data_IF_742105779959
#
_entry.id   IF_742105779959
#
_cell.length_a   1.000
_cell.length_b   1.000
_cell.length_c   1.000
_cell.angle_alpha   90.00
_cell.angle_beta   90.00
_cell.angle_gamma   90.00
#
_symmetry.space_group_name_H-M   'P 1'
#
loop_
_entity.id
_entity.type
_entity.pdbx_description
1 polymer ?
#
# COMPACT_ATOMS: atom_id res chain seq x y z
N UNK A 1 -17.31 12.17 11.93
CA UNK A 1 -16.84 11.20 11.13
C UNK A 1 -15.93 9.58 11.79
N UNK A 2 -15.89 8.55 11.47
CA UNK A 2 -15.62 7.35 12.58
C UNK A 2 -13.80 7.53 11.60
N UNK A 3 -12.50 7.07 12.71
CA UNK A 3 -11.78 6.36 11.70
C UNK A 3 -11.11 5.60 10.39
N UNK A 4 -12.45 5.07 10.41
CA UNK A 4 -13.07 3.87 9.46
C UNK A 4 -13.00 5.00 7.78
N UNK A 5 -14.06 5.98 7.98
CA UNK A 5 -14.79 6.86 7.20
C UNK A 5 -13.12 7.51 6.25
N UNK A 6 -11.96 7.71 7.16
CA UNK A 6 -10.73 8.02 6.73
C UNK A 6 -10.00 7.42 6.11
N UNK A 7 -10.19 6.03 6.21
CA UNK A 7 -9.36 5.51 5.87
C UNK A 7 -9.43 5.15 4.02
N UNK A 8 -10.71 5.35 3.53
CA UNK A 8 -10.85 5.46 2.19
C UNK A 8 -10.03 6.87 1.20
N UNK A 9 -9.34 7.43 2.01
CA UNK A 9 -8.98 8.68 1.80
C UNK A 9 -7.39 8.48 2.07
N UNK A 10 -6.76 7.75 2.79
CA UNK A 10 -5.38 7.21 2.79
C UNK A 10 -4.52 6.52 2.01
N UNK A 11 -3.38 6.95 1.65
CA UNK A 11 -2.24 6.64 0.83
C UNK A 11 -0.88 6.00 1.43
N UNK A 12 -1.16 4.87 2.05
CA UNK A 12 -0.01 4.43 2.61
C UNK A 12 1.32 4.27 1.95
N UNK A 13 2.63 5.08 2.74
CA UNK A 13 3.30 5.13 1.67
C UNK A 13 4.26 4.59 2.32
N UNK A 14 5.49 3.98 1.13
CA UNK A 14 7.16 3.39 2.03
C UNK A 14 7.77 3.64 0.46
N UNK A 15 8.27 4.81 0.15
CA UNK A 15 9.19 5.64 -0.57
C UNK A 15 11.01 5.08 0.13
N UNK A 16 10.79 4.88 1.24
CA UNK A 16 12.39 4.56 1.49
C UNK A 16 13.49 3.58 0.82
N UNK A 17 14.54 4.31 -0.18
CA UNK A 17 15.03 3.55 -0.25
C UNK A 17 15.30 2.39 -0.07
N UNK A 18 15.90 1.99 1.52
CA UNK A 18 16.50 0.85 1.73
C UNK A 18 15.22 -0.19 2.16
N UNK A 19 13.35 0.21 1.64
CA UNK A 19 12.05 -0.64 2.08
C UNK A 19 12.49 -2.07 1.04
N UNK A 20 12.39 -3.09 2.10
CA UNK A 20 12.84 -4.04 1.97
C UNK A 20 11.03 -5.30 1.26
N UNK A 21 11.82 -6.44 0.49
CA UNK A 21 10.64 -6.46 0.11
C UNK A 21 9.38 -6.90 1.09
N UNK A 22 9.78 -7.58 2.35
CA UNK A 22 9.20 -7.94 3.89
C UNK A 22 8.54 -6.16 4.39
N UNK A 23 9.06 -5.05 4.25
CA UNK A 23 9.23 -3.99 4.35
C UNK A 23 7.22 -4.09 3.53
N UNK A 24 7.35 -4.17 2.03
CA UNK A 24 6.05 -4.02 1.31
C UNK A 24 5.05 -5.16 1.67
N UNK A 25 5.38 -6.33 1.85
CA UNK A 25 4.70 -7.22 2.47
C UNK A 25 3.64 -6.40 3.53
N UNK A 26 4.32 -5.93 4.42
CA UNK A 26 4.03 -5.32 5.99
C UNK A 26 3.14 -4.24 5.70
N UNK A 27 3.67 -3.41 4.37
CA UNK A 27 2.89 -2.06 4.39
C UNK A 27 1.37 -2.64 3.65
N UNK A 28 1.64 -3.60 2.35
CA UNK A 28 0.27 -4.19 1.64
C UNK A 28 -0.88 -4.47 2.96
N UNK A 29 -0.36 -5.59 3.55
CA UNK A 29 -1.45 -6.24 4.96
C UNK A 29 -1.83 -5.16 5.77
N UNK A 30 -1.69 -4.18 6.11
CA UNK A 30 -2.05 -2.92 7.15
C UNK A 30 -3.05 -2.12 5.96
N UNK A 31 -2.63 -2.53 4.73
CA UNK A 31 -3.44 -1.35 4.17
C UNK A 31 -4.80 -2.45 4.18
N UNK A 32 -4.43 -3.48 3.29
CA UNK A 32 -5.60 -4.59 3.57
C UNK A 32 -6.36 -4.31 4.59
N UNK A 33 -5.96 -4.66 5.70
CA UNK A 33 -6.56 -4.61 7.48
C UNK A 33 -7.42 -3.51 7.15
N UNK A 34 -6.85 -2.20 7.28
CA UNK A 34 -7.70 -0.78 7.14
C UNK A 34 -8.20 -0.25 6.52
N UNK A 35 -8.23 -1.14 4.80
CA UNK A 35 -8.84 -1.13 3.83
C UNK A 35 -8.34 0.75 3.32
N UNK A 36 -7.65 1.17 3.25
CA UNK A 36 -7.04 2.00 2.48
C UNK A 36 -7.04 2.44 1.02
N UNK A 37 -7.00 3.46 0.73
CA UNK A 37 -7.22 3.97 -0.65
C UNK A 37 -6.55 3.23 -2.01
N UNK A 38 -4.81 3.11 -1.21
CA UNK A 38 -3.78 2.82 -1.86
C UNK A 38 -2.64 2.70 -1.35
N UNK A 39 -1.85 1.75 -1.68
CA UNK A 39 -0.21 2.28 -1.34
C UNK A 39 0.69 2.87 -2.46
N UNK A 40 1.46 3.03 -1.73
CA UNK A 40 2.47 3.87 -2.63
C UNK A 40 3.83 3.69 -2.28
N UNK A 41 4.54 3.18 -3.29
CA UNK A 41 6.23 2.29 -3.24
C UNK A 41 6.88 2.65 -4.50
N UNK A 42 7.92 2.27 -4.12
CA UNK A 42 9.17 2.68 -5.17
C UNK A 42 8.47 1.95 -6.58
N UNK A 43 8.90 2.34 -7.99
CA UNK A 43 8.65 1.58 -8.91
C UNK A 43 8.99 0.03 -8.88
N UNK A 44 10.00 -0.23 -8.52
CA UNK A 44 10.94 -1.51 -8.55
C UNK A 44 10.03 -2.30 -7.46
N UNK A 45 9.33 -2.15 -7.17
CA UNK A 45 8.43 -2.67 -6.20
C UNK A 45 6.67 -2.83 -6.62
N UNK A 46 6.34 -2.07 -7.33
CA UNK A 46 4.74 -2.28 -8.16
C UNK A 46 4.34 -3.69 -8.05
N UNK A 47 5.35 -4.39 -9.11
CA UNK A 47 5.15 -5.91 -9.26
C UNK A 47 4.86 -6.50 -7.91
N UNK A 48 5.57 -6.91 -6.87
CA UNK A 48 5.36 -7.15 -5.63
C UNK A 48 4.04 -6.60 -4.73
N UNK A 49 4.05 -5.55 -4.86
CA UNK A 49 2.70 -4.67 -4.45
C UNK A 49 1.30 -4.95 -4.90
N UNK A 50 1.81 -5.44 -5.86
CA UNK A 50 0.17 -5.73 -7.09
C UNK A 50 -0.18 -7.06 -6.25
N UNK A 51 0.84 -8.29 -6.82
CA UNK A 51 0.51 -9.63 -6.10
C UNK A 51 0.11 -9.53 -4.87
N UNK A 52 0.70 -8.88 -3.86
CA UNK A 52 0.28 -8.71 -2.43
C UNK A 52 -1.17 -8.75 -2.49
N UNK A 53 -1.80 -7.16 -3.06
CA UNK A 53 -3.13 -6.81 -3.07
C UNK A 53 -3.74 -7.18 -4.18
N UNK A 54 -3.52 -8.58 -4.49
CA UNK A 54 -4.91 -9.37 -5.55
C UNK A 54 -6.03 -9.68 -5.03
N UNK A 55 -7.05 -9.23 -5.42
CA UNK A 55 -8.39 -9.56 -4.83
C UNK A 55 -8.77 -8.63 -3.73
N UNK A 56 -7.54 -7.45 -3.78
CA UNK A 56 -8.10 -6.11 -2.75
C UNK A 56 -8.51 -5.52 -3.47
N UNK A 57 -9.74 -4.08 -2.68
CA UNK A 57 -9.85 -2.57 -3.09
C UNK A 57 -8.85 -1.93 -2.63
N UNK A 58 -7.65 -2.33 -2.44
CA UNK A 58 -6.43 -1.77 -2.18
C UNK A 58 -6.04 -1.31 -3.97
N UNK A 59 -5.60 0.37 -3.86
CA UNK A 59 -5.04 0.57 -5.18
C UNK A 59 -2.90 0.23 -4.72
N UNK A 60 -2.28 0.55 -6.00
CA UNK A 60 -1.06 0.37 -6.27
C UNK A 60 -0.80 1.89 -6.43
N UNK A 61 -0.09 2.63 -5.98
CA UNK A 61 0.20 4.29 -7.16
C UNK A 61 2.18 3.77 -7.05
N UNK A 62 2.38 4.47 -7.45
CA UNK A 62 3.92 4.93 -7.32
C UNK A 62 4.49 6.16 -8.00
N UNK A 63 5.67 6.44 -7.51
CA UNK A 63 6.37 7.65 -8.43
C UNK A 63 7.42 7.52 -9.29
N UNK A 64 7.46 8.63 -10.13
CA UNK A 64 8.35 8.14 -11.25
C UNK A 64 9.43 9.31 -11.78
#
# INVERSE_FOLDING_TARGET
MKAQDLARYIDHTLLRADATAKDIERLCAEAREHHFYAVCVNGSRVIQARHLLDGSDVKVATVV
#
